data_IF_401811508688
#
_entry.id   IF_401811508688
#
_cell.length_a   1.000
_cell.length_b   1.000
_cell.length_c   1.000
_cell.angle_alpha   90.00
_cell.angle_beta   90.00
_cell.angle_gamma   90.00
#
_symmetry.space_group_name_H-M   'P 1'
#
loop_
_entity.id
_entity.type
_entity.pdbx_description
1 polymer ?
#
# COMPACT_ATOMS: atom_id res chain seq x y z
N UNK A 1 17.46 7.77 5.99
CA UNK A 1 16.87 8.07 4.63
C UNK A 1 15.58 8.92 4.63
N UNK A 2 15.07 10.44 4.75
CA UNK A 2 14.83 11.26 5.20
C UNK A 2 13.50 10.71 3.52
N UNK A 3 12.69 9.98 4.17
CA UNK A 3 11.83 9.48 3.33
C UNK A 3 10.41 10.89 2.92
N UNK A 4 10.51 11.66 1.99
CA UNK A 4 10.05 12.51 1.75
C UNK A 4 8.39 12.07 1.14
N UNK A 5 7.74 12.88 2.17
CA UNK A 5 6.23 12.38 2.41
C UNK A 5 5.74 14.16 1.16
N UNK A 6 5.83 13.37 -0.04
CA UNK A 6 5.58 14.00 -1.44
C UNK A 6 3.95 14.11 -0.85
N UNK A 7 3.12 15.11 -0.85
CA UNK A 7 1.95 15.15 -0.94
C UNK A 7 1.11 14.87 -2.17
N UNK A 8 1.08 13.81 -2.65
CA UNK A 8 0.36 14.28 -4.33
C UNK A 8 -1.02 14.50 -3.82
N UNK A 9 -1.79 14.74 -4.78
CA UNK A 9 -3.16 15.56 -4.29
C UNK A 9 -4.22 14.51 -3.61
N UNK A 10 -4.38 14.23 -2.29
CA UNK A 10 -5.90 13.31 -2.18
C UNK A 10 -6.82 13.63 -3.41
N UNK A 11 -7.03 12.68 -3.71
CA UNK A 11 -7.95 12.47 -5.53
C UNK A 11 -9.47 12.25 -4.84
N UNK A 12 -10.44 13.31 -4.35
CA UNK A 12 -11.27 13.51 -4.68
C UNK A 12 -12.91 12.58 -5.10
N UNK A 13 -13.05 11.41 -4.95
CA UNK A 13 -14.33 10.97 -5.61
C UNK A 13 -15.18 10.52 -4.53
N UNK A 14 -16.16 11.13 -3.62
CA UNK A 14 -17.51 10.93 -3.00
C UNK A 14 -17.80 9.95 -1.84
N UNK A 15 -16.34 9.25 -1.70
CA UNK A 15 -16.26 8.04 -0.74
C UNK A 15 -15.19 8.57 0.27
N UNK A 16 -15.64 8.03 2.18
CA UNK A 16 -14.17 8.88 2.39
C UNK A 16 -12.75 8.66 2.36
N UNK A 17 -11.80 9.82 1.90
CA UNK A 17 -10.50 9.89 1.82
C UNK A 17 -9.90 8.87 2.53
N UNK A 18 -9.98 7.85 1.43
CA UNK A 18 -8.84 6.61 1.54
C UNK A 18 -7.12 7.71 1.48
N UNK A 19 -6.95 6.97 2.62
CA UNK A 19 -5.49 7.00 2.86
C UNK A 19 -4.91 6.48 1.79
N UNK A 20 -4.12 6.81 1.06
CA UNK A 20 -2.62 5.97 0.00
C UNK A 20 -1.19 6.89 -0.12
N UNK A 21 -0.74 5.81 -0.38
CA UNK A 21 0.81 6.54 -0.49
C UNK A 21 1.54 5.50 -2.11
N UNK A 22 1.67 6.73 -2.80
CA UNK A 22 2.75 5.91 -4.09
C UNK A 22 3.91 5.90 -3.84
N UNK A 23 4.49 4.51 -3.77
CA UNK A 23 6.20 5.10 -3.80
C UNK A 23 6.96 5.11 -5.10
N UNK A 24 7.63 5.76 -5.42
CA UNK A 24 8.60 5.98 -6.40
C UNK A 24 9.75 5.29 -6.55
N UNK A 25 10.49 4.48 -7.79
CA UNK A 25 11.38 4.55 -8.17
C UNK A 25 12.40 5.47 -7.75
N UNK A 26 13.82 5.20 -6.91
CA UNK A 26 14.72 5.94 -6.47
C UNK A 26 15.67 6.27 -8.31
N UNK A 27 15.85 5.51 -8.71
CA UNK A 27 15.97 5.31 -9.91
C UNK A 27 15.57 5.97 -11.14
N UNK A 28 14.04 5.91 -11.14
CA UNK A 28 13.79 6.47 -12.76
C UNK A 28 12.41 7.49 -12.23
N UNK A 29 12.15 7.70 -10.85
CA UNK A 29 11.11 8.74 -10.37
C UNK A 29 9.77 8.46 -10.59
N UNK A 30 9.78 7.21 -11.48
CA UNK A 30 8.24 6.70 -11.86
C UNK A 30 7.40 6.30 -10.27
N UNK A 31 6.31 5.33 -10.61
CA UNK A 31 5.48 5.06 -9.62
C UNK A 31 5.86 3.66 -9.60
N UNK A 32 6.42 3.31 -8.50
CA UNK A 32 7.33 1.26 -7.84
C UNK A 32 6.08 0.76 -7.22
N UNK A 33 5.34 1.48 -6.10
CA UNK A 33 4.06 0.78 -5.87
C UNK A 33 3.31 1.60 -4.75
N UNK A 34 1.99 0.97 -4.90
CA UNK A 34 1.11 1.76 -4.72
C UNK A 34 0.23 1.34 -2.97
N UNK A 35 0.45 1.91 -1.98
CA UNK A 35 -0.39 1.83 -0.83
C UNK A 35 -1.58 2.15 0.07
N UNK A 36 -2.53 1.42 0.08
CA UNK A 36 -3.49 2.00 0.35
C UNK A 36 -4.08 1.61 1.62
N UNK A 37 -3.85 2.69 2.71
CA UNK A 37 -4.27 2.15 3.71
C UNK A 37 -5.83 2.50 4.35
N UNK A 38 -6.25 1.32 4.83
CA UNK A 38 -7.31 0.41 5.38
C UNK A 38 -7.57 0.61 6.71
N UNK A 39 -8.12 2.22 7.26
CA UNK A 39 -7.60 2.66 8.72
C UNK A 39 -9.13 1.93 9.16
N UNK A 40 -10.31 1.51 8.67
CA UNK A 40 -11.45 0.99 9.31
C UNK A 40 -11.37 -0.81 9.28
N UNK A 41 -10.62 -1.36 8.68
CA UNK A 41 -10.61 -2.95 8.10
C UNK A 41 -10.20 -3.81 9.29
N UNK A 42 -11.24 -4.29 9.71
CA UNK A 42 -11.20 -5.36 10.82
C UNK A 42 -10.62 -6.81 10.50
N UNK A 43 -10.88 -7.07 8.76
CA UNK A 43 -11.03 -8.52 8.55
C UNK A 43 -10.66 -8.23 6.40
N UNK A 44 -10.11 -9.49 6.27
CA UNK A 44 -10.33 -9.63 5.07
C UNK A 44 -11.15 -9.41 3.78
N UNK A 45 -12.25 -9.14 4.36
CA UNK A 45 -13.67 -8.71 3.68
C UNK A 45 -13.39 -7.14 3.58
N UNK A 46 -12.93 -6.30 4.46
CA UNK A 46 -12.85 -5.01 4.56
C UNK A 46 -11.58 -4.12 4.03
N UNK A 47 -10.45 -5.65 3.91
CA UNK A 47 -9.32 -4.77 3.16
C UNK A 47 -10.17 -4.80 1.87
N UNK A 48 -10.37 -5.98 1.29
CA UNK A 48 -10.96 -5.90 0.10
C UNK A 48 -11.67 -5.61 -0.80
N UNK A 49 -12.75 -4.49 0.26
CA UNK A 49 -13.82 -3.58 0.22
C UNK A 49 -12.71 -2.24 -0.65
N UNK A 50 -11.70 -1.99 0.21
CA UNK A 50 -10.97 -1.18 0.02
C UNK A 50 -10.11 -1.26 -1.08
N UNK A 51 -10.02 -2.27 -1.83
CA UNK A 51 -9.43 -2.47 -2.74
C UNK A 51 -10.04 -2.22 -4.08
N UNK A 52 -11.58 -2.17 -3.65
CA UNK A 52 -12.65 -2.24 -4.97
C UNK A 52 -12.61 -0.76 -4.87
N UNK A 53 -13.11 0.04 -3.83
CA UNK A 53 -13.21 1.36 -3.76
C UNK A 53 -11.92 2.20 -4.88
N UNK A 54 -10.58 1.66 -4.24
CA UNK A 54 -9.58 1.83 -5.09
C UNK A 54 -9.22 1.23 -6.96
N UNK A 55 -10.23 0.51 -7.22
CA UNK A 55 -9.75 -0.32 -8.15
C UNK A 55 -9.44 0.02 -9.47
N UNK A 56 -10.05 1.41 -9.60
CA UNK A 56 -9.72 2.32 -10.41
C UNK A 56 -8.38 3.08 -10.16
N UNK A 57 -7.70 3.35 -9.29
CA UNK A 57 -6.27 3.78 -9.77
C UNK A 57 -5.62 2.57 -9.80
N UNK A 58 -5.56 1.48 -8.69
CA UNK A 58 -4.84 0.57 -9.37
C UNK A 58 -4.97 -0.07 -10.62
N UNK A 59 -5.73 0.01 -11.03
CA UNK A 59 -5.42 -0.37 -12.74
C UNK A 59 -4.83 0.84 -13.20
N UNK A 60 -5.53 2.11 -13.43
CA UNK A 60 -4.64 3.27 -14.07
C UNK A 60 -3.04 3.43 -13.86
N UNK A 61 -2.79 3.09 -12.23
CA UNK A 61 -1.42 2.91 -11.98
C UNK A 61 0.08 1.88 -12.33
N UNK A 62 -1.60 0.91 -12.40
CA UNK A 62 -0.06 -0.72 -12.88
C UNK A 62 0.57 -0.92 -12.12
N UNK A 63 0.86 -0.78 -11.27
CA UNK A 63 1.86 -1.07 -10.02
C UNK A 63 1.76 -1.77 -8.92
N UNK A 64 2.26 -3.07 -8.49
CA UNK A 64 2.12 -3.64 -7.41
C UNK A 64 1.31 -2.94 -6.12
N UNK A 65 0.52 -3.15 -5.59
CA UNK A 65 -0.40 -2.48 -4.68
C UNK A 65 -0.71 -3.45 -3.64
N UNK A 66 -0.41 -3.09 -2.71
CA UNK A 66 -1.15 -3.51 -1.03
C UNK A 66 -2.14 -2.56 -0.05
N UNK A 67 -3.19 -3.50 0.41
CA UNK A 67 -4.05 -2.59 1.63
C UNK A 67 -3.77 -3.45 2.75
N UNK A 68 -3.26 -2.15 4.11
CA UNK A 68 -2.85 -2.63 4.90
C UNK A 68 -4.04 -2.25 5.83
N UNK A 69 -3.94 -2.97 6.86
CA UNK A 69 -5.00 -2.82 8.34
C UNK A 69 -4.27 -1.94 8.93
N UNK A 70 -5.11 -1.42 10.05
CA UNK A 70 -4.47 -0.72 11.25
C UNK A 70 -3.55 -1.90 12.19
N UNK A 71 -1.95 -1.47 12.69
CA UNK A 71 -1.25 -2.00 13.52
C UNK A 71 -2.30 -3.16 14.42
N UNK A 72 -2.06 -4.79 14.83
CA UNK A 72 -2.60 -5.40 15.73
C UNK A 72 -1.47 -5.01 16.74
N UNK A 73 -2.20 -4.55 17.94
CA UNK A 73 -1.60 -3.96 19.55
C UNK A 73 -0.66 -2.56 19.47
N UNK A 74 -0.43 -2.62 20.55
CA UNK A 74 0.74 -1.27 20.95
C UNK A 74 1.96 -1.07 20.74
N UNK A 75 2.25 -0.14 20.27
CA UNK A 75 4.16 -0.33 19.70
C UNK A 75 3.96 0.17 18.39
N UNK A 76 5.22 0.78 17.81
CA UNK A 76 5.43 1.42 16.43
C UNK A 76 5.85 0.63 15.40
N UNK A 77 6.42 -1.22 16.27
CA UNK A 77 6.37 -2.43 15.29
C UNK A 77 5.33 -3.41 15.61
N UNK A 78 3.93 -2.83 15.35
CA UNK A 78 2.92 -3.44 15.81
C UNK A 78 2.65 -3.98 14.29
N UNK A 79 2.59 -5.25 14.12
CA UNK A 79 2.25 -6.03 12.85
C UNK A 79 0.71 -5.82 12.34
N UNK A 80 0.80 -5.20 11.00
CA UNK A 80 -0.42 -5.26 10.40
C UNK A 80 -0.86 -6.19 9.70
N UNK A 81 -2.07 -6.48 9.23
CA UNK A 81 -2.45 -7.25 8.32
C UNK A 81 -2.33 -6.54 6.99
N UNK A 82 -1.41 -7.49 5.51
CA UNK A 82 -1.71 -6.81 4.38
C UNK A 82 -1.90 -7.67 3.82
N UNK A 83 -2.65 -6.84 2.90
CA UNK A 83 -3.31 -8.16 1.58
C UNK A 83 -2.95 -7.27 0.20
N UNK A 84 -1.94 -7.70 -0.45
CA UNK A 84 -2.05 -7.75 -1.87
C UNK A 84 -2.79 -7.66 -2.97
N UNK A 85 -3.21 -7.10 -3.59
CA UNK A 85 -4.30 -7.27 -4.53
C UNK A 85 -3.70 -6.97 -6.24
N UNK A 86 -2.54 -6.06 -6.53
CA UNK A 86 -1.87 -6.34 -7.72
C UNK A 86 -0.67 -6.82 -7.56
N UNK A 87 -0.31 -7.35 -9.11
CA UNK A 87 -0.91 -7.28 -9.81
C UNK A 87 -1.54 -9.08 -9.86
N UNK A 88 -1.14 -9.56 -8.99
CA UNK A 88 -1.90 -10.78 -8.43
C UNK A 88 -2.11 -10.41 -7.17
N UNK A 89 -3.86 -10.92 -6.67
CA UNK A 89 -3.69 -10.86 -5.39
C UNK A 89 -3.23 -12.22 -4.64
N UNK A 90 -2.75 -11.98 -3.63
CA UNK A 90 -2.04 -12.88 -2.87
C UNK A 90 -2.69 -13.18 -1.82
N UNK A 91 -2.52 -14.08 -0.39
CA UNK A 91 -2.81 -14.48 0.79
C UNK A 91 -2.45 -13.15 1.37
N UNK A 92 -3.71 -12.82 2.69
CA UNK A 92 -3.29 -12.07 3.55
C UNK A 92 -2.02 -12.44 4.42
N UNK A 93 -0.84 -11.51 4.74
CA UNK A 93 0.37 -11.81 5.68
C UNK A 93 0.35 -10.46 6.98
N UNK A 94 0.86 -11.70 7.61
CA UNK A 94 1.04 -10.34 8.56
C UNK A 94 2.53 -9.80 9.12
N UNK A 95 2.74 -8.62 8.79
CA UNK A 95 4.01 -8.56 8.72
C UNK A 95 3.94 -7.24 9.38
N UNK A 96 5.41 -6.47 10.52
CA UNK A 96 5.83 -5.19 11.38
C UNK A 96 6.20 -4.41 10.23
N UNK A 97 6.38 -2.86 10.56
CA UNK A 97 6.71 -1.96 9.19
C UNK A 97 7.74 -2.36 8.61
N UNK A 98 9.02 -2.94 9.59
CA UNK A 98 10.20 -3.05 8.79
C UNK A 98 10.22 -4.15 8.27
N UNK A 99 9.67 -5.44 8.47
CA UNK A 99 9.70 -6.64 7.16
C UNK A 99 8.68 -6.13 5.88
N UNK A 100 8.06 -5.36 5.54
CA UNK A 100 7.23 -4.74 4.76
C UNK A 100 8.01 -3.72 4.26
N UNK A 101 8.38 -2.71 4.57
CA UNK A 101 9.76 -2.28 4.33
C UNK A 101 11.09 -2.70 3.27
N UNK A 102 11.16 -4.19 4.09
CA UNK A 102 12.38 -4.60 3.32
C UNK A 102 12.00 -5.50 2.22
N UNK A 103 10.45 -6.12 2.37
CA UNK A 103 10.06 -6.72 1.38
C UNK A 103 9.88 -5.35 -0.22
N UNK A 104 9.24 -4.12 0.37
CA UNK A 104 9.20 -3.28 -0.87
C UNK A 104 10.39 -2.35 -1.03
N UNK A 105 11.58 -2.39 -0.81
CA UNK A 105 12.72 -2.01 -1.02
C UNK A 105 13.14 -3.18 -2.34
N UNK A 106 13.21 -4.87 -1.87
CA UNK A 106 13.89 -5.75 -2.87
C UNK A 106 12.68 -5.30 -4.45
N UNK A 107 11.58 -4.98 -4.29
CA UNK A 107 10.13 -4.93 -5.15
C UNK A 107 10.61 -3.79 -5.86
N UNK A 108 11.34 -2.93 -5.07
CA UNK A 108 11.53 -1.30 -6.12
C UNK A 108 12.98 -1.61 -6.35
N UNK A 109 13.76 -2.26 -5.64
CA UNK A 109 15.07 -2.42 -6.84
C UNK A 109 15.12 -3.19 -7.87
N UNK A 110 13.88 -4.16 -7.84
CA UNK A 110 13.79 -4.57 -8.90
C UNK A 110 13.22 -4.10 -10.47
N UNK A 111 12.22 -3.27 -9.97
CA UNK A 111 11.69 -2.12 -10.48
C UNK A 111 12.09 -1.63 -11.89
N UNK A 112 13.11 -1.27 -11.68
CA UNK A 112 14.34 -0.37 -12.42
C UNK A 112 15.53 -1.43 -13.38
N UNK A 113 15.23 -2.90 -13.43
CA UNK A 113 16.16 -4.07 -13.91
C UNK A 113 16.04 -3.84 -15.25
#
# INVERSE_FOLDING_TARGET
MAVIIIPYPIILSGYEKIASKIIPCPKSGRPAALLIFADYAEDVAGLSDYARLMYRNIIELDVPTWVIAPPEGTGRNAASNILKVHPKREPVCKLTPDEFNQMLERIIAEHCI
#
